data_IF_969389943546
#
_entry.id   IF_969389943546
#
_cell.length_a   1.000
_cell.length_b   1.000
_cell.length_c   1.000
_cell.angle_alpha   90.00
_cell.angle_beta   90.00
_cell.angle_gamma   90.00
#
_symmetry.space_group_name_H-M   'P 1'
#
loop_
_entity.id
_entity.type
_entity.pdbx_description
1 polymer ?
#
# COMPACT_ATOMS: atom_id res chain seq x y z
N UNK A 1 18.32 44.89 2.69
CA UNK A 1 17.48 44.55 3.82
C UNK A 1 16.58 43.36 2.94
N UNK A 2 15.89 44.22 2.32
CA UNK A 2 14.82 43.41 1.70
C UNK A 2 14.98 41.82 1.29
N UNK A 3 15.75 41.80 0.31
CA UNK A 3 16.22 40.50 -0.09
C UNK A 3 16.81 40.07 0.65
N UNK A 4 17.69 39.96 1.59
CA UNK A 4 17.88 38.88 2.69
C UNK A 4 16.76 38.01 3.58
N UNK A 5 15.91 39.04 3.82
CA UNK A 5 14.49 38.99 4.32
C UNK A 5 13.46 38.26 3.06
N UNK A 6 13.68 38.20 1.61
CA UNK A 6 12.91 37.41 1.21
C UNK A 6 13.82 35.81 0.72
N UNK A 7 15.31 36.21 0.79
CA UNK A 7 15.29 34.41 1.00
C UNK A 7 15.74 33.68 2.00
N UNK A 8 15.16 34.86 3.36
CA UNK A 8 14.64 34.07 4.73
C UNK A 8 13.24 33.34 4.55
N UNK A 9 12.57 33.70 3.86
CA UNK A 9 10.80 33.56 4.18
C UNK A 9 11.27 32.26 2.96
N UNK A 10 11.77 32.42 1.99
CA UNK A 10 12.06 30.99 0.82
C UNK A 10 12.61 29.82 1.69
N UNK A 11 13.87 30.45 2.42
CA UNK A 11 14.28 29.05 3.45
C UNK A 11 13.72 28.24 4.23
N UNK A 12 12.54 29.39 5.28
CA UNK A 12 11.71 28.81 5.60
C UNK A 12 10.61 27.94 5.33
N UNK A 13 10.00 28.64 4.23
CA UNK A 13 9.33 27.73 3.68
C UNK A 13 9.56 26.31 2.81
N UNK A 14 10.84 26.12 2.36
CA UNK A 14 11.56 24.90 2.33
C UNK A 14 11.60 24.01 3.61
N UNK A 15 11.96 24.56 4.45
CA UNK A 15 12.61 24.10 5.68
C UNK A 15 10.90 23.37 5.97
N UNK A 16 9.99 24.35 6.21
CA UNK A 16 8.64 24.01 6.84
C UNK A 16 7.56 22.88 6.09
N UNK A 17 7.79 23.15 4.65
CA UNK A 17 7.61 22.02 3.36
C UNK A 17 7.95 20.68 3.58
N UNK A 18 9.85 20.80 3.67
CA UNK A 18 10.49 19.35 4.38
C UNK A 18 9.73 18.54 5.45
N UNK A 19 9.35 19.44 6.69
CA UNK A 19 9.17 18.65 8.06
C UNK A 19 7.79 17.92 7.97
N UNK A 20 6.84 18.85 6.42
CA UNK A 20 5.24 18.39 6.89
C UNK A 20 5.42 16.76 6.02
N UNK A 21 6.16 17.29 4.31
CA UNK A 21 6.03 16.13 4.00
C UNK A 21 6.96 14.50 4.69
N UNK A 22 8.15 14.96 5.54
CA UNK A 22 8.62 14.05 5.82
C UNK A 22 7.36 13.40 7.20
N UNK A 23 6.68 14.27 7.90
CA UNK A 23 5.55 13.80 8.87
C UNK A 23 4.47 13.28 8.37
N UNK A 24 4.27 13.99 6.95
CA UNK A 24 2.81 13.33 6.29
C UNK A 24 2.87 11.55 5.52
N UNK A 25 4.24 11.62 5.06
CA UNK A 25 4.90 10.19 4.72
C UNK A 25 4.90 9.03 6.04
N UNK A 26 5.63 9.38 6.87
CA UNK A 26 5.91 8.86 8.23
C UNK A 26 4.64 8.19 8.64
N UNK A 27 3.43 8.98 9.01
CA UNK A 27 2.55 8.51 9.58
C UNK A 27 1.53 7.30 8.66
N UNK A 28 1.80 7.97 6.89
CA UNK A 28 1.24 6.81 6.39
C UNK A 28 1.80 5.58 6.21
N UNK A 29 3.39 5.52 6.09
CA UNK A 29 3.92 4.59 5.72
C UNK A 29 4.04 3.61 7.07
N UNK A 30 4.85 4.53 8.22
CA UNK A 30 5.03 3.26 9.19
C UNK A 30 3.91 4.41 10.46
N UNK A 31 2.81 3.95 10.68
CA UNK A 31 1.90 4.59 11.77
C UNK A 31 2.56 3.92 13.15
N UNK A 32 3.37 2.76 13.07
CA UNK A 32 3.51 1.90 14.41
C UNK A 32 4.76 3.04 15.20
N UNK A 33 5.92 3.44 14.22
CA UNK A 33 7.22 4.24 14.64
C UNK A 33 6.34 5.38 15.02
N UNK A 34 5.39 5.93 14.65
CA UNK A 34 5.29 7.30 15.12
C UNK A 34 4.07 7.24 16.92
N UNK A 35 3.52 5.95 16.82
CA UNK A 35 2.91 5.54 17.85
C UNK A 35 4.09 5.52 18.86
N UNK A 36 5.50 4.89 18.53
CA UNK A 36 6.51 5.01 19.85
C UNK A 36 6.83 6.34 19.98
N UNK A 37 6.30 7.39 19.17
CA UNK A 37 7.10 8.38 19.86
C UNK A 37 6.06 9.02 20.93
N UNK A 38 4.46 8.69 20.82
CA UNK A 38 3.20 8.93 21.92
C UNK A 38 3.56 9.19 23.39
N UNK A 39 4.96 8.35 23.69
CA UNK A 39 4.73 8.05 25.31
C UNK A 39 6.04 9.76 25.76
N UNK A 40 6.84 9.77 24.57
CA UNK A 40 7.84 10.98 25.03
C UNK A 40 7.61 11.94 24.38
N UNK A 41 6.73 12.56 24.20
CA UNK A 41 6.08 13.92 23.65
C UNK A 41 5.00 14.69 24.55
N UNK A 42 4.96 15.91 24.95
CA UNK A 42 4.00 16.66 25.64
C UNK A 42 2.58 16.14 25.13
N UNK A 43 1.60 16.45 26.14
CA UNK A 43 0.61 16.40 25.75
C UNK A 43 -0.53 16.96 24.80
N UNK A 44 -0.31 18.50 24.81
CA UNK A 44 -0.56 18.68 23.20
C UNK A 44 -0.20 18.07 21.89
N UNK A 45 0.59 18.07 21.79
CA UNK A 45 1.33 17.04 20.63
C UNK A 45 0.82 16.07 20.41
N UNK A 46 0.98 15.03 21.65
CA UNK A 46 0.23 13.60 21.94
C UNK A 46 -1.17 13.75 21.19
N UNK A 47 -2.43 14.58 21.59
CA UNK A 47 -3.54 14.90 21.06
C UNK A 47 -3.55 14.65 19.78
N UNK A 48 -2.29 15.50 19.46
CA UNK A 48 -2.06 16.24 17.57
C UNK A 48 -2.19 14.84 16.79
N UNK A 49 -0.77 14.42 17.11
CA UNK A 49 -0.27 12.78 16.17
C UNK A 49 -1.67 11.72 16.45
N UNK A 50 -2.67 11.37 17.53
CA UNK A 50 -3.14 10.47 17.66
C UNK A 50 -4.64 11.36 17.13
N UNK A 51 -4.98 12.13 16.61
CA UNK A 51 -5.51 12.68 15.85
C UNK A 51 -5.51 12.50 14.18
N UNK A 52 -4.15 12.79 14.08
CA UNK A 52 -3.82 12.74 12.52
C UNK A 52 -3.36 11.28 12.43
N UNK A 53 -2.77 10.97 12.82
CA UNK A 53 -2.15 8.99 13.04
C UNK A 53 -3.89 8.21 12.66
N UNK A 54 -4.50 8.68 13.28
CA UNK A 54 -6.11 7.93 13.00
C UNK A 54 -6.81 8.28 11.78
N UNK A 55 -6.40 8.98 10.81
CA UNK A 55 -6.48 9.39 9.40
C UNK A 55 -5.76 9.60 8.47
N UNK A 56 -4.48 8.56 8.48
CA UNK A 56 -3.48 9.26 7.50
C UNK A 56 -3.69 9.46 6.34
N UNK A 57 -4.23 8.95 5.38
CA UNK A 57 -5.29 9.47 3.80
C UNK A 57 -5.67 11.04 4.08
N UNK A 58 -6.37 11.33 5.37
CA UNK A 58 -6.33 12.61 5.26
C UNK A 58 -5.61 13.77 5.41
N UNK A 59 -4.52 13.30 6.67
CA UNK A 59 -3.05 13.54 6.62
C UNK A 59 -1.86 13.93 5.70
N UNK A 60 -2.52 12.92 4.74
CA UNK A 60 -1.65 12.90 3.62
C UNK A 60 -2.05 14.29 2.65
N UNK A 61 -3.17 14.23 2.62
CA UNK A 61 -4.42 15.17 1.51
C UNK A 61 -4.29 16.69 1.86
N UNK A 62 -4.14 16.40 3.16
CA UNK A 62 -4.09 17.83 4.21
C UNK A 62 -2.21 18.93 3.89
N UNK A 63 -1.57 17.25 4.24
CA UNK A 63 -0.19 18.02 3.71
C UNK A 63 0.25 18.67 1.84
N UNK A 64 -0.22 17.79 1.52
CA UNK A 64 -0.56 18.31 -0.07
C UNK A 64 -1.05 19.70 -0.39
N UNK A 65 -2.04 19.84 0.53
CA UNK A 65 -2.70 21.49 0.19
C UNK A 65 -1.50 22.18 0.62
N UNK A 66 -0.86 21.61 1.96
CA UNK A 66 -0.03 22.81 2.51
C UNK A 66 1.31 22.79 1.88
N UNK A 67 1.39 21.50 0.95
CA UNK A 67 3.13 22.22 -0.01
C UNK A 67 2.83 22.53 -1.24
N UNK A 68 0.90 22.78 -1.27
CA UNK A 68 1.04 23.56 -2.35
C UNK A 68 1.18 25.24 -2.12
N UNK A 69 0.28 25.51 -1.02
CA UNK A 69 0.23 26.92 -0.44
C UNK A 69 1.90 27.53 -0.27
N UNK A 70 2.85 26.50 0.56
CA UNK A 70 3.96 26.70 0.66
C UNK A 70 5.10 26.98 -0.91
N UNK A 71 4.50 26.46 -2.01
CA UNK A 71 4.51 26.90 -3.16
C UNK A 71 4.64 28.26 -3.63
N UNK A 72 3.56 28.84 -3.55
CA UNK A 72 2.61 29.54 -4.07
C UNK A 72 3.65 30.89 -3.62
N UNK A 73 3.47 30.76 -2.01
CA UNK A 73 4.05 31.63 -1.14
C UNK A 73 6.06 31.67 -1.68
N UNK A 74 6.49 30.85 -1.89
CA UNK A 74 8.17 30.38 -2.76
C UNK A 74 7.61 31.68 -4.18
N UNK A 75 7.07 31.32 -4.87
CA UNK A 75 6.97 31.42 -6.06
C UNK A 75 7.10 33.34 -6.24
N UNK A 76 5.66 33.48 -5.18
CA UNK A 76 5.66 35.13 -5.50
C UNK A 76 6.89 35.44 -4.96
N UNK A 77 7.45 35.05 -3.59
CA UNK A 77 8.85 35.90 -2.81
C UNK A 77 9.95 35.89 -4.37
N UNK A 78 10.45 34.91 -4.81
CA UNK A 78 10.98 34.16 -6.07
C UNK A 78 10.85 35.35 -7.10
N UNK A 79 9.60 36.01 -7.47
CA UNK A 79 9.27 37.02 -8.24
C UNK A 79 9.85 38.16 -7.65
N UNK A 80 9.53 38.33 -6.59
CA UNK A 80 10.09 39.64 -6.20
C UNK A 80 11.58 39.86 -5.96
N UNK A 81 12.48 38.71 -5.90
CA UNK A 81 13.54 38.32 -5.81
C UNK A 81 14.77 39.00 -7.16
N UNK A 82 13.73 38.39 -8.24
CA UNK A 82 14.25 38.30 -9.23
C UNK A 82 13.77 39.72 -9.87
N UNK A 83 13.16 40.62 -9.05
CA UNK A 83 13.41 42.02 -10.11
C UNK A 83 14.37 42.70 -8.86
N UNK A 84 14.69 42.45 -8.19
CA UNK A 84 15.75 42.95 -7.44
C UNK A 84 16.75 43.05 -8.15
N UNK A 85 17.24 41.52 -8.11
CA UNK A 85 18.03 41.24 -8.97
C UNK A 85 18.31 41.74 -10.12
N UNK A 86 17.75 41.58 -11.19
CA UNK A 86 17.51 42.61 -12.37
C UNK A 86 17.93 43.66 -12.75
N UNK A 87 17.28 44.50 -11.40
CA UNK A 87 17.89 45.67 -11.19
C UNK A 87 19.09 46.02 -10.70
N UNK A 88 19.63 44.86 -9.96
CA UNK A 88 21.07 45.48 -9.10
C UNK A 88 22.58 44.85 -10.72
N UNK A 89 22.12 43.85 -11.42
CA UNK A 89 22.84 43.58 -11.97
C UNK A 89 22.69 44.41 -13.69
N UNK A 90 21.51 44.68 -13.94
CA UNK A 90 21.19 44.86 -15.58
C UNK A 90 21.11 44.15 -16.00
N UNK A 91 20.45 42.67 -16.00
CA UNK A 91 20.36 41.53 -16.43
C UNK A 91 18.34 41.72 -16.95
N UNK A 92 18.14 41.06 -18.42
CA UNK A 92 17.29 41.21 -18.69
C UNK A 92 16.15 40.40 -17.61
N UNK A 93 14.82 41.20 -17.26
CA UNK A 93 14.01 40.38 -15.85
C UNK A 93 13.13 38.85 -16.32
N UNK A 94 12.57 38.78 -17.74
CA UNK A 94 12.17 38.02 -18.26
C UNK A 94 12.97 36.91 -18.38
N UNK A 95 14.63 37.15 -18.56
CA UNK A 95 15.52 35.89 -18.12
C UNK A 95 15.83 35.00 -16.85
N UNK A 96 15.85 35.98 -16.00
CA UNK A 96 15.89 36.38 -14.49
C UNK A 96 14.97 35.12 -13.60
N UNK A 97 13.79 35.56 -14.26
CA UNK A 97 12.41 35.10 -13.70
C UNK A 97 12.00 33.84 -13.85
N UNK A 98 12.57 33.62 -15.17
CA UNK A 98 12.21 32.10 -15.81
C UNK A 98 13.33 31.27 -15.17
N UNK A 99 14.60 31.51 -14.71
CA UNK A 99 15.79 31.24 -14.75
C UNK A 99 14.87 30.67 -12.59
N UNK A 100 14.59 31.84 -12.11
CA UNK A 100 13.82 31.19 -10.70
C UNK A 100 12.91 30.71 -10.38
N UNK A 101 11.95 30.56 -11.23
CA UNK A 101 11.20 29.62 -11.47
C UNK A 101 11.43 27.89 -11.40
N UNK A 102 12.07 28.01 -12.72
CA UNK A 102 13.24 26.72 -12.60
C UNK A 102 13.42 26.00 -11.56
N UNK A 103 14.73 27.30 -11.00
CA UNK A 103 15.33 26.39 -9.22
C UNK A 103 14.19 25.81 -8.50
N UNK A 104 13.01 27.17 -8.23
CA UNK A 104 11.47 26.32 -7.30
C UNK A 104 11.58 25.55 -7.68
N UNK A 105 11.28 25.08 -8.82
CA UNK A 105 10.10 23.89 -9.40
C UNK A 105 11.24 22.54 -9.06
N UNK A 106 12.70 22.75 -9.36
CA UNK A 106 13.39 22.04 -9.12
C UNK A 106 13.73 21.38 -7.51
N UNK A 107 13.74 22.60 -6.42
CA UNK A 107 14.00 22.87 -5.20
C UNK A 107 12.34 21.97 -4.53
N UNK A 108 11.48 22.38 -5.41
CA UNK A 108 9.99 21.81 -4.71
C UNK A 108 10.02 20.35 -5.01
N UNK A 109 10.64 19.82 -6.06
CA UNK A 109 10.08 18.27 -6.17
C UNK A 109 11.61 17.38 -5.11
N UNK A 110 12.79 18.36 -5.04
CA UNK A 110 13.78 17.54 -4.61
C UNK A 110 13.20 17.40 -2.59
N UNK A 111 12.99 18.33 -2.22
CA UNK A 111 12.67 19.09 -0.74
C UNK A 111 11.24 18.66 -0.67
N UNK A 112 10.30 18.51 -1.18
CA UNK A 112 8.68 17.92 -0.80
C UNK A 112 8.86 16.83 -1.68
N UNK A 113 9.43 15.94 -2.03
CA UNK A 113 9.15 14.48 -2.60
C UNK A 113 9.99 13.41 -2.50
N UNK A 114 11.21 14.27 -3.16
CA UNK A 114 12.32 13.25 -3.41
C UNK A 114 13.19 13.01 -1.62
N UNK A 115 13.54 14.03 -0.92
CA UNK A 115 14.16 13.67 0.20
C UNK A 115 13.22 13.18 1.38
N UNK A 116 12.27 13.70 1.52
CA UNK A 116 11.29 12.99 2.47
C UNK A 116 11.40 11.28 2.08
N UNK A 117 11.20 11.14 0.74
CA UNK A 117 11.02 9.98 0.81
C UNK A 117 12.20 8.29 1.14
N UNK A 118 12.96 9.35 0.96
CA UNK A 118 14.48 8.68 1.24
C UNK A 118 14.29 8.89 3.15
N UNK A 119 14.40 9.50 3.29
CA UNK A 119 14.52 9.92 5.03
C UNK A 119 13.39 9.63 5.96
N UNK A 120 12.08 8.91 5.29
CA UNK A 120 11.00 9.39 6.39
C UNK A 120 11.42 7.82 7.08
N UNK A 121 11.65 6.98 6.65
CA UNK A 121 11.88 5.28 7.16
C UNK A 121 13.11 5.42 8.64
N UNK A 122 13.97 6.50 9.10
CA UNK A 122 15.25 6.98 9.78
C UNK A 122 14.91 7.61 10.75
N UNK A 123 14.15 8.85 9.88
CA UNK A 123 14.57 10.66 10.69
C UNK A 123 13.04 11.19 11.27
N UNK A 124 12.29 9.94 11.92
CA UNK A 124 11.02 10.79 12.72
C UNK A 124 11.83 10.48 14.41
N UNK A 125 12.14 11.87 14.57
CA UNK A 125 12.76 11.66 16.28
C UNK A 125 11.46 12.71 16.86
N UNK A 126 11.43 12.64 18.09
CA UNK A 126 11.00 13.77 19.18
C UNK A 126 11.04 15.07 18.66
N UNK A 127 12.45 15.34 18.23
CA UNK A 127 12.78 16.76 18.01
C UNK A 127 11.77 17.74 16.87
N UNK A 128 11.89 16.63 15.86
CA UNK A 128 11.03 17.44 15.10
C UNK A 128 9.00 17.71 15.09
N UNK A 129 9.17 16.90 16.18
CA UNK A 129 7.73 16.61 16.52
C UNK A 129 7.04 18.06 17.30
N UNK A 130 7.95 18.79 17.55
CA UNK A 130 7.93 20.11 17.96
C UNK A 130 7.77 21.27 16.76
N UNK A 131 7.25 20.58 15.23
CA UNK A 131 6.71 21.73 14.34
C UNK A 131 5.34 21.35 13.89
N UNK A 132 4.65 20.43 14.92
CA UNK A 132 3.90 20.08 14.34
C UNK A 132 2.27 20.53 14.47
N UNK A 133 2.92 21.43 15.31
CA UNK A 133 2.02 22.84 15.65
C UNK A 133 1.75 24.03 14.28
N UNK A 134 2.71 23.84 13.66
CA UNK A 134 2.29 24.36 12.24
C UNK A 134 1.41 23.97 11.49
N UNK A 135 1.36 22.54 11.28
CA UNK A 135 0.39 21.94 10.31
C UNK A 135 -1.21 21.46 11.12
N UNK A 136 -1.38 21.86 12.48
CA UNK A 136 -1.98 20.69 13.07
C UNK A 136 -3.41 22.08 13.27
N UNK A 137 -3.25 23.26 12.90
CA UNK A 137 -4.74 24.21 12.80
C UNK A 137 -5.15 24.07 11.11
N UNK A 138 -3.65 24.04 10.19
CA UNK A 138 -4.57 23.88 8.81
C UNK A 138 -5.44 22.68 8.65
N UNK A 139 -4.53 21.41 9.68
CA UNK A 139 -5.76 20.11 9.79
C UNK A 139 -6.68 20.28 9.93
N UNK A 140 -7.17 21.18 11.05
CA UNK A 140 -8.14 21.46 11.98
C UNK A 140 -9.48 21.96 10.94
N UNK A 141 -8.58 23.08 10.31
CA UNK A 141 -9.53 24.00 9.39
C UNK A 141 -9.86 23.15 7.97
N UNK A 142 -8.70 22.30 7.22
CA UNK A 142 -9.49 21.82 6.17
C UNK A 142 -9.46 20.16 6.30
N UNK A 143 -9.75 19.95 7.69
CA UNK A 143 -10.06 18.17 7.71
C UNK A 143 -11.74 18.08 7.25
N UNK A 144 -12.97 18.73 7.80
CA UNK A 144 -14.06 18.73 7.91
C UNK A 144 -14.20 19.40 6.45
N UNK A 145 -13.90 20.27 4.95
CA UNK A 145 -13.43 19.70 4.03
C UNK A 145 -13.26 18.76 2.88
N UNK A 146 -11.94 18.13 3.90
CA UNK A 146 -11.46 16.83 2.85
C UNK A 146 -12.83 15.53 3.20
N UNK A 147 -13.22 15.52 4.30
CA UNK A 147 -13.81 14.15 5.25
C UNK A 147 -15.19 14.66 4.27
N UNK A 148 -15.75 15.81 4.07
CA UNK A 148 -17.20 15.94 3.44
C UNK A 148 -16.76 15.44 1.77
N UNK A 149 -15.93 16.16 1.37
CA UNK A 149 -15.55 15.67 -0.21
C UNK A 149 -15.24 14.48 -0.56
N UNK A 150 -14.91 13.46 0.37
CA UNK A 150 -14.78 11.98 0.29
C UNK A 150 -15.82 11.68 0.82
N UNK A 151 -16.71 11.75 1.40
CA UNK A 151 -18.19 11.13 1.64
C UNK A 151 -18.78 11.53 0.33
N UNK A 152 -18.79 12.82 -0.50
CA UNK A 152 -19.66 12.81 -1.55
C UNK A 152 -18.82 11.64 -2.74
N UNK A 153 -17.64 11.66 -2.72
CA UNK A 153 -17.29 10.50 -3.68
C UNK A 153 -17.69 9.24 -3.28
N UNK A 154 -17.72 8.59 -2.16
CA UNK A 154 -18.33 7.22 -1.71
C UNK A 154 -19.38 7.41 -1.80
N UNK A 155 -20.44 8.28 -2.26
CA UNK A 155 -21.89 8.32 -2.51
C UNK A 155 -22.32 8.55 -3.83
N UNK A 156 -21.65 8.16 -4.93
CA UNK A 156 -21.32 8.77 -6.42
C UNK A 156 -20.48 7.12 -6.90
N UNK A 157 -19.42 6.66 -5.85
CA UNK A 157 -19.28 5.31 -6.19
C UNK A 157 -20.14 4.12 -5.79
N UNK A 158 -21.07 4.34 -5.18
CA UNK A 158 -21.86 3.54 -4.66
C UNK A 158 -22.64 2.80 -5.97
N UNK A 159 -22.72 3.36 -7.08
CA UNK A 159 -23.20 2.33 -8.28
C UNK A 159 -22.75 2.54 -9.43
N UNK A 160 -21.09 2.44 -9.68
CA UNK A 160 -20.56 2.41 -10.55
C UNK A 160 -19.99 0.97 -9.99
N UNK A 161 -19.67 -0.24 -10.16
CA UNK A 161 -18.59 -1.54 -10.08
C UNK A 161 -17.45 -0.71 -10.74
N UNK A 162 -16.29 -0.69 -9.56
CA UNK A 162 -15.43 -1.01 -9.51
C UNK A 162 -14.72 -1.56 -11.25
N UNK A 163 -14.11 -0.76 -11.89
CA UNK A 163 -13.91 -1.71 -13.27
C UNK A 163 -12.29 -2.77 -13.20
N UNK A 164 -11.99 -3.35 -13.25
CA UNK A 164 -11.30 -4.41 -13.32
C UNK A 164 -9.50 -3.77 -13.18
N UNK A 165 -9.68 -2.37 -14.36
CA UNK A 165 -8.72 -1.93 -14.37
C UNK A 165 -8.39 -1.15 -12.84
N UNK A 166 -9.58 -0.46 -13.04
CA UNK A 166 -9.32 0.62 -11.16
C UNK A 166 -8.64 -0.19 -10.31
N UNK A 167 -9.20 -1.50 -9.99
CA UNK A 167 -8.50 -2.56 -9.13
C UNK A 167 -7.32 -2.66 -9.21
N UNK A 168 -7.22 -3.33 -10.34
CA UNK A 168 -5.34 -3.44 -10.93
C UNK A 168 -4.61 -2.45 -10.26
N UNK A 169 -5.05 -1.00 -10.81
CA UNK A 169 -4.37 0.13 -10.14
C UNK A 169 -4.37 0.26 -8.57
N UNK A 170 -5.34 -0.23 -7.85
CA UNK A 170 -5.28 0.15 -6.38
C UNK A 170 -4.34 -1.00 -5.87
N UNK A 171 -4.64 -1.96 -6.35
CA UNK A 171 -3.61 -3.14 -5.83
C UNK A 171 -1.79 -2.84 -6.40
N UNK A 172 -1.81 -2.36 -7.77
CA UNK A 172 -0.43 -1.99 -8.05
C UNK A 172 0.36 -1.18 -6.76
N UNK A 173 -0.38 -0.48 -6.42
CA UNK A 173 -0.01 0.78 -5.59
C UNK A 173 -0.06 0.19 -4.17
N UNK A 174 -1.39 -0.72 -4.19
CA UNK A 174 -0.96 -1.53 -2.68
C UNK A 174 0.54 -2.52 -2.53
N UNK A 175 1.43 -2.96 -3.85
CA UNK A 175 2.31 -3.39 -3.92
C UNK A 175 3.36 -2.87 -3.44
N UNK A 176 3.89 -1.50 -4.36
CA UNK A 176 4.72 -0.81 -4.71
C UNK A 176 4.66 -0.32 -3.19
N UNK A 177 3.53 -0.22 -2.22
CA UNK A 177 3.70 0.12 -0.88
C UNK A 177 4.54 -0.85 -0.09
N UNK A 178 3.64 -1.83 0.05
CA UNK A 178 4.09 -3.39 0.59
C UNK A 178 5.79 -3.89 0.45
N UNK A 179 6.24 -3.58 -1.21
CA UNK A 179 7.45 -3.68 -1.67
C UNK A 179 8.79 -2.45 -0.59
N UNK A 180 8.09 -2.06 -1.33
CA UNK A 180 8.57 -0.72 -0.10
C UNK A 180 8.83 -0.92 1.32
N UNK A 181 7.60 -1.90 2.07
CA UNK A 181 7.73 -1.23 3.14
C UNK A 181 8.90 -2.69 3.91
N UNK A 182 8.57 -3.55 2.86
CA UNK A 182 9.83 -4.99 2.95
C UNK A 182 11.12 -4.32 2.80
N UNK A 183 11.37 -3.28 2.51
CA UNK A 183 12.83 -2.95 1.99
C UNK A 183 13.50 -3.40 0.87
N UNK A 184 12.24 -3.97 -0.27
CA UNK A 184 13.04 -4.27 -1.57
C UNK A 184 12.94 -3.30 -2.15
N UNK A 185 14.02 -2.28 -2.23
CA UNK A 185 14.65 -1.47 -3.47
C UNK A 185 14.26 -1.96 -4.44
N UNK A 186 13.40 -0.64 -5.40
CA UNK A 186 12.85 -0.72 -6.36
C UNK A 186 13.94 -1.18 -8.05
N UNK A 187 15.05 -2.16 -7.38
CA UNK A 187 15.45 -2.47 -8.13
C UNK A 187 15.76 -4.45 -8.48
N UNK A 188 15.17 -4.78 -7.37
CA UNK A 188 15.70 -6.50 -6.86
C UNK A 188 14.41 -7.10 -6.85
N UNK A 189 13.11 -6.74 -7.62
CA UNK A 189 11.78 -7.35 -7.16
C UNK A 189 11.63 -8.12 -8.61
N UNK A 190 11.88 -8.99 -9.13
CA UNK A 190 11.73 -9.63 -9.94
C UNK A 190 9.87 -9.71 -10.46
N UNK A 191 9.54 -9.37 -11.94
CA UNK A 191 8.33 -9.40 -11.79
C UNK A 191 7.00 -10.46 -11.62
N UNK A 192 7.65 -11.58 -11.34
CA UNK A 192 7.65 -13.23 -10.78
C UNK A 192 6.92 -12.80 -9.02
N UNK A 193 7.75 -12.02 -8.58
CA UNK A 193 7.51 -11.72 -7.12
C UNK A 193 6.14 -10.69 -6.95
N UNK A 194 6.75 -9.41 -7.96
CA UNK A 194 5.39 -9.09 -7.87
C UNK A 194 4.23 -9.48 -8.51
N UNK A 195 4.46 -9.96 -8.94
CA UNK A 195 2.90 -10.75 -9.40
C UNK A 195 2.27 -11.80 -8.20
N UNK A 196 3.36 -12.56 -7.36
CA UNK A 196 2.86 -13.57 -6.43
C UNK A 196 2.40 -12.84 -5.09
N UNK A 197 3.02 -11.26 -4.81
CA UNK A 197 2.49 -10.50 -3.92
C UNK A 197 0.79 -10.02 -3.98
N UNK A 198 0.67 -10.01 -5.66
CA UNK A 198 -0.17 -9.52 -5.86
C UNK A 198 -1.48 -10.57 -5.76
N UNK A 199 -1.09 -12.17 -6.15
CA UNK A 199 -2.11 -12.79 -5.65
C UNK A 199 -2.08 -13.35 -4.23
N UNK A 200 -1.22 -13.00 -3.61
CA UNK A 200 -1.65 -12.95 -1.56
C UNK A 200 -2.22 -12.10 -1.42
N UNK A 201 -2.22 -10.69 -2.04
CA UNK A 201 -3.53 -9.71 -1.73
C UNK A 201 -4.70 -10.04 -2.25
N UNK A 202 -4.67 -10.68 -3.35
CA UNK A 202 -6.13 -11.21 -3.69
C UNK A 202 -6.77 -12.14 -2.69
N UNK A 203 -6.03 -13.44 -2.25
CA UNK A 203 -6.67 -14.33 -1.78
C UNK A 203 -6.99 -14.46 -0.34
N UNK A 204 -6.86 -12.78 0.38
CA UNK A 204 -7.75 -12.90 1.25
C UNK A 204 -9.69 -12.35 0.76
N UNK A 205 -9.50 -12.10 -0.29
CA UNK A 205 -10.72 -11.72 -1.18
C UNK A 205 -11.09 -12.87 -1.83
N UNK A 206 -10.45 -13.83 -2.67
CA UNK A 206 -10.88 -15.09 -3.35
C UNK A 206 -11.51 -15.55 -2.59
N UNK A 207 -12.99 -16.08 -3.03
CA UNK A 207 -13.62 -17.11 -2.42
C UNK A 207 -13.78 -18.56 -2.80
N UNK A 208 -13.34 -19.62 -1.52
CA UNK A 208 -13.27 -21.04 -2.21
C UNK A 208 -13.90 -21.62 -3.77
N UNK A 209 -15.43 -21.12 -3.93
CA UNK A 209 -15.65 -21.39 -5.32
C UNK A 209 -14.54 -21.18 -6.50
N UNK A 210 -13.96 -19.89 -6.49
CA UNK A 210 -13.09 -19.44 -7.76
C UNK A 210 -11.49 -20.50 -7.85
N UNK A 211 -11.06 -21.36 -6.87
CA UNK A 211 -10.22 -21.85 -6.74
C UNK A 211 -10.45 -23.20 -6.69
N UNK A 212 -11.75 -23.92 -6.29
CA UNK A 212 -12.33 -25.05 -6.04
C UNK A 212 -11.74 -25.45 -7.14
N UNK A 213 -11.53 -27.01 -7.75
CA UNK A 213 -11.89 -27.67 -8.57
C UNK A 213 -13.49 -27.99 -8.39
N UNK A 214 -14.42 -27.51 -10.03
CA UNK A 214 -15.62 -27.66 -9.83
C UNK A 214 -16.29 -29.58 -9.63
N UNK A 215 -17.34 -29.68 -8.98
CA UNK A 215 -18.26 -30.25 -8.85
C UNK A 215 -17.95 -31.50 -9.75
N UNK A 216 -18.23 -31.55 -11.30
CA UNK A 216 -17.92 -32.47 -12.51
C UNK A 216 -17.22 -32.75 -12.50
N UNK A 217 -15.74 -32.61 -12.45
CA UNK A 217 -14.54 -32.67 -12.68
C UNK A 217 -13.65 -33.61 -11.15
N UNK A 218 -14.24 -33.38 -10.18
CA UNK A 218 -13.89 -34.33 -8.88
C UNK A 218 -13.48 -36.18 -9.37
N UNK A 219 -12.13 -36.11 -9.33
CA UNK A 219 -12.24 -37.75 -9.74
C UNK A 219 -12.05 -38.28 -8.35
N UNK A 220 -13.17 -39.32 -7.45
CA UNK A 220 -13.16 -40.30 -6.38
C UNK A 220 -13.67 -41.42 -6.65
N UNK A 221 -13.18 -42.09 -5.45
CA UNK A 221 -13.33 -43.59 -5.53
C UNK A 221 -15.02 -43.60 -5.11
N UNK A 222 -15.77 -44.67 -5.40
CA UNK A 222 -16.89 -45.20 -5.04
C UNK A 222 -15.77 -46.20 -3.66
N UNK A 223 -16.74 -46.05 -2.85
CA UNK A 223 -16.91 -47.48 -1.69
C UNK A 223 -16.60 -48.97 -2.07
N UNK A 224 -17.26 -49.15 -3.16
CA UNK A 224 -17.09 -50.29 -3.72
C UNK A 224 -16.80 -51.04 -5.08
N UNK A 225 -15.38 -49.39 -5.16
CA UNK A 225 -14.67 -49.94 -6.02
C UNK A 225 -13.54 -51.20 -6.13
N UNK A 226 -13.11 -52.00 -7.27
CA UNK A 226 -12.06 -52.89 -6.98
C UNK A 226 -10.88 -52.33 -7.11
N UNK A 227 -9.88 -52.89 -6.21
CA UNK A 227 -8.43 -52.14 -6.13
C UNK A 227 -7.91 -52.09 -7.22
N UNK A 228 -8.35 -53.22 -8.58
CA UNK A 228 -7.56 -52.79 -9.97
C UNK A 228 -7.92 -51.65 -10.62
N UNK A 229 -9.49 -51.06 -10.51
CA UNK A 229 -9.78 -50.24 -11.14
C UNK A 229 -9.13 -48.70 -9.93
N UNK A 230 -9.28 -48.53 -9.50
CA UNK A 230 -8.74 -47.57 -8.65
C UNK A 230 -7.10 -47.51 -9.01
N UNK A 231 -6.41 -48.69 -8.92
CA UNK A 231 -5.13 -48.71 -9.66
C UNK A 231 -5.17 -47.88 -10.55
N UNK A 232 -6.00 -48.44 -11.76
CA UNK A 232 -5.80 -47.79 -12.91
C UNK A 232 -6.12 -46.41 -12.49
N UNK A 233 -7.30 -46.10 -12.42
CA UNK A 233 -7.25 -44.44 -11.46
C UNK A 233 -6.25 -43.63 -11.88
N UNK A 234 -5.58 -43.97 -10.13
CA UNK A 234 -4.33 -43.35 -9.61
C UNK A 234 -3.28 -43.46 -10.95
N UNK A 235 -3.06 -44.57 -11.45
CA UNK A 235 -1.87 -44.48 -12.64
C UNK A 235 -2.33 -43.31 -13.73
N UNK A 236 -3.63 -43.11 -13.84
CA UNK A 236 -3.95 -42.29 -15.64
C UNK A 236 -3.99 -40.70 -14.47
N UNK A 237 -4.87 -40.36 -13.27
CA UNK A 237 -4.38 -39.38 -12.79
C UNK A 237 -3.40 -38.96 -11.77
N UNK A 238 -3.07 -39.85 -11.86
CA UNK A 238 -1.60 -39.42 -10.67
C UNK A 238 -1.71 -38.14 -9.13
N UNK A 239 -3.18 -38.11 -9.09
CA UNK A 239 -3.47 -37.54 -7.12
C UNK A 239 -2.70 -38.16 -6.69
N UNK A 240 -2.66 -36.96 -5.58
CA UNK A 240 -2.30 -37.86 -3.86
C UNK A 240 -3.45 -38.30 -3.06
N UNK A 241 -3.99 -37.52 -2.89
CA UNK A 241 -5.48 -37.83 -2.15
C UNK A 241 -6.62 -37.86 -3.52
N UNK A 242 -7.56 -38.86 -3.13
CA UNK A 242 -8.56 -38.89 -3.85
C UNK A 242 -10.07 -38.92 -2.55
N UNK A 243 -11.08 -38.27 -3.17
CA UNK A 243 -12.42 -38.50 -1.92
C UNK A 243 -13.12 -39.82 -2.54
N UNK A 244 -13.70 -40.19 -1.35
CA UNK A 244 -14.10 -41.96 -1.13
C UNK A 244 -15.67 -41.36 -1.08
N UNK A 245 -16.64 -41.69 -2.03
CA UNK A 245 -17.71 -41.83 -1.83
C UNK A 245 -19.17 -42.90 -1.75
N UNK A 246 -20.28 -42.76 -1.01
CA UNK A 246 -20.89 -43.77 -0.97
C UNK A 246 -21.98 -43.39 -1.46
N UNK A 247 -22.73 -44.55 -2.75
CA UNK A 247 -23.78 -44.05 -4.07
C UNK A 247 -23.12 -43.02 -4.41
N UNK A 248 -23.37 -41.76 -4.04
CA UNK A 248 -23.31 -41.08 -5.25
C UNK A 248 -22.24 -39.96 -4.37
N UNK A 249 -21.56 -38.67 -5.07
CA UNK A 249 -20.43 -38.02 -4.98
C UNK A 249 -20.73 -36.54 -3.92
N UNK A 250 -22.13 -36.73 -3.40
CA UNK A 250 -22.75 -35.77 -2.86
C UNK A 250 -22.73 -36.41 -1.17
N UNK A 251 -22.16 -37.47 -1.06
CA UNK A 251 -21.76 -38.09 0.09
C UNK A 251 -20.51 -38.73 0.37
N UNK A 252 -19.28 -37.91 0.33
CA UNK A 252 -18.27 -38.27 0.79
C UNK A 252 -18.00 -38.58 2.27
N UNK A 253 -17.82 -39.82 2.25
CA UNK A 253 -17.22 -40.86 3.75
C UNK A 253 -15.58 -40.39 4.24
N UNK A 254 -14.93 -39.94 3.18
CA UNK A 254 -13.54 -39.56 3.52
C UNK A 254 -12.57 -39.65 2.39
N UNK A 255 -11.08 -39.51 2.92
CA UNK A 255 -10.08 -39.69 1.59
C UNK A 255 -9.22 -40.33 2.06
N UNK A 256 -9.07 -41.26 1.06
CA UNK A 256 -7.76 -42.07 0.65
C UNK A 256 -6.51 -40.91 -0.12
N UNK A 257 -5.73 -41.51 0.75
CA UNK A 257 -4.14 -41.48 0.36
C UNK A 257 -3.57 -42.13 -0.23
N UNK A 258 -3.16 -42.06 -1.36
CA UNK A 258 -2.29 -43.45 -2.71
C UNK A 258 -1.14 -44.07 -1.43
N UNK A 259 -0.46 -43.12 -0.59
CA UNK A 259 0.60 -43.78 0.16
C UNK A 259 0.38 -44.66 0.96
N UNK A 260 -0.82 -44.52 1.45
CA UNK A 260 -1.56 -45.44 2.13
C UNK A 260 -2.19 -47.10 1.46
N UNK A 261 -2.28 -46.48 0.85
CA UNK A 261 -2.92 -47.74 -0.52
C UNK A 261 -1.43 -48.79 -0.70
N UNK A 262 -0.79 -48.38 -1.38
CA UNK A 262 1.11 -48.65 -1.06
C UNK A 262 1.83 -49.22 0.15
N UNK A 263 1.30 -48.75 1.70
CA UNK A 263 1.54 -49.39 2.54
C UNK A 263 1.42 -50.54 3.19
N UNK A 264 -0.09 -50.37 3.12
CA UNK A 264 -0.87 -51.44 3.29
C UNK A 264 -1.67 -52.22 2.14
N UNK A 265 -0.88 -53.05 1.13
CA UNK A 265 -1.59 -53.51 -0.30
C UNK A 265 -2.42 -54.32 0.46
N UNK A 266 -4.28 -54.72 -0.59
CA UNK A 266 -4.63 -55.68 0.32
C UNK A 266 -4.34 -57.46 -0.17
N UNK A 267 -4.19 -58.07 0.60
CA UNK A 267 -3.94 -59.36 0.87
C UNK A 267 -4.97 -60.37 -0.68
N UNK A 268 -4.51 -61.25 -1.33
CA UNK A 268 -4.61 -61.85 -1.89
C UNK A 268 -5.51 -62.68 -1.86
N UNK A 269 -7.03 -62.33 -1.78
CA UNK A 269 -7.86 -63.30 -1.62
C UNK A 269 -9.15 -62.29 -0.46
N UNK A 270 -8.35 -61.38 0.14
CA UNK A 270 -10.15 -60.39 0.31
C UNK A 270 -10.61 -59.77 -0.18
N UNK A 271 -11.95 -59.74 -0.09
CA UNK A 271 -12.69 -58.30 -0.72
C UNK A 271 -12.12 -57.16 -0.18
N UNK A 272 -11.52 -56.18 -1.31
CA UNK A 272 -10.95 -55.16 -1.14
C UNK A 272 -12.15 -53.89 -0.93
N UNK A 273 -11.91 -53.17 0.61
CA UNK A 273 -12.49 -52.68 1.21
C UNK A 273 -11.53 -50.91 1.69
N UNK A 274 -12.10 -50.20 0.49
CA UNK A 274 -11.27 -48.53 0.68
C UNK A 274 -11.73 -48.03 1.66
N UNK A 275 -12.71 -48.52 3.26
CA UNK A 275 -12.90 -47.80 3.90
C UNK A 275 -11.96 -48.20 5.29
N UNK A 276 -11.21 -48.81 4.98
CA UNK A 276 -9.83 -49.54 6.03
C UNK A 276 -8.75 -48.21 5.62
N UNK A 277 -8.86 -47.61 4.41
CA UNK A 277 -7.61 -46.63 4.16
C UNK A 277 -8.31 -45.42 3.95
N UNK A 278 -8.73 -45.16 5.17
CA UNK A 278 -9.76 -43.55 5.06
C UNK A 278 -8.95 -42.82 6.41
#
# INVERSE_FOLDING_TARGET
MTDLLYLLIISLCFFTKYIVSLYALAVYIDPDEVEELIPEVRSFTKKMLLTMSGDARAFLQISEIYKSFTLIIVTIFTVLLSQSISAFFNINLIFIVIAGLLLVWIFHIIIGEILPRYSSRKAINVGMTKYLWIIYPIYKIFFPIVKRYRQALDKSSSQEQVSEDEKEDIVERAIETVAEHAGISETIVDEKEKEMINQIFLLDQTVAKEIMIPRPDIIAFEKTMAFKEIREIIKKDGHSRYPVYDTTIDKIIGLCYVKDLFNRPPEMGEPFDITKYL
#
